data_IF_805222452622
#
_entry.id   IF_805222452622
#
_cell.length_a   1.000
_cell.length_b   1.000
_cell.length_c   1.000
_cell.angle_alpha   90.00
_cell.angle_beta   90.00
_cell.angle_gamma   90.00
#
_symmetry.space_group_name_H-M   'P 1'
#
loop_
_entity.id
_entity.type
_entity.pdbx_description
1 polymer ?
#
# COMPACT_ATOMS: atom_id res chain seq x y z
N UNK A 1 -27.01 6.00 -51.97
CA UNK A 1 -26.19 4.78 -51.15
C UNK A 1 -25.42 5.68 -50.48
N UNK A 2 -25.48 4.49 -48.74
CA UNK A 2 -24.80 5.27 -47.95
C UNK A 2 -23.42 5.84 -47.20
N UNK A 3 -23.47 7.59 -47.02
CA UNK A 3 -22.51 8.34 -47.49
C UNK A 3 -21.51 7.51 -45.49
N UNK A 4 -20.35 7.44 -45.81
CA UNK A 4 -19.81 6.92 -45.29
C UNK A 4 -19.09 8.27 -44.10
N UNK A 5 -19.85 8.41 -42.64
CA UNK A 5 -19.56 9.28 -42.12
C UNK A 5 -18.01 8.81 -41.15
N UNK A 6 -17.66 9.82 -40.90
CA UNK A 6 -16.16 10.41 -41.10
C UNK A 6 -15.78 10.19 -39.63
N UNK A 7 -15.36 8.94 -38.64
CA UNK A 7 -14.66 9.19 -37.30
C UNK A 7 -13.40 9.17 -36.76
N UNK A 8 -13.14 9.33 -35.88
CA UNK A 8 -11.80 9.64 -35.43
C UNK A 8 -10.85 8.23 -35.04
N UNK A 9 -10.16 8.01 -36.01
CA UNK A 9 -9.11 6.97 -35.08
C UNK A 9 -8.53 6.92 -33.86
N UNK A 10 -9.53 5.58 -33.28
CA UNK A 10 -9.01 5.59 -31.69
C UNK A 10 -6.98 5.19 -31.02
N UNK A 11 -6.57 5.02 -32.46
CA UNK A 11 -4.99 4.53 -32.47
C UNK A 11 -4.16 5.72 -32.78
N UNK A 12 -4.53 6.69 -33.72
CA UNK A 12 -3.45 8.28 -33.82
C UNK A 12 -4.32 9.30 -33.80
N UNK A 13 -5.41 9.07 -33.61
CA UNK A 13 -6.30 10.71 -33.74
C UNK A 13 -6.97 11.39 -34.96
N UNK A 14 -6.09 10.49 -36.25
CA UNK A 14 -6.85 11.04 -37.34
C UNK A 14 -7.79 10.88 -37.80
N UNK A 15 -8.67 11.66 -38.52
CA UNK A 15 -9.78 10.98 -39.20
C UNK A 15 -9.37 10.33 -40.31
N UNK A 16 -10.65 8.92 -39.93
CA UNK A 16 -10.89 8.11 -41.57
C UNK A 16 -12.70 7.99 -41.55
N UNK A 17 -12.55 7.08 -42.62
CA UNK A 17 -13.67 6.75 -43.07
C UNK A 17 -14.28 5.44 -43.17
N UNK A 18 -12.74 4.64 -41.80
CA UNK A 18 -13.16 3.11 -42.05
C UNK A 18 -14.29 2.79 -40.72
N UNK A 19 -14.92 2.03 -41.02
CA UNK A 19 -16.07 1.39 -40.01
C UNK A 19 -15.12 0.63 -38.33
N UNK A 20 -14.22 0.29 -39.07
CA UNK A 20 -12.99 -0.02 -37.41
C UNK A 20 -13.23 0.67 -36.37
N UNK A 21 -13.20 2.39 -36.91
CA UNK A 21 -12.73 3.28 -36.19
C UNK A 21 -10.76 3.63 -35.86
N UNK A 22 -10.80 2.75 -36.67
CA UNK A 22 -8.90 2.76 -36.84
C UNK A 22 -8.75 3.14 -38.32
N UNK A 23 -7.60 4.20 -38.54
CA UNK A 23 -6.64 4.58 -40.45
C UNK A 23 -6.31 2.84 -40.87
N UNK A 24 -5.81 2.91 -41.97
CA UNK A 24 -5.27 1.54 -42.67
C UNK A 24 -3.64 1.72 -42.06
N UNK A 25 -3.35 2.78 -41.18
CA UNK A 25 -1.87 2.59 -40.68
C UNK A 25 -1.83 2.31 -39.28
N UNK A 26 -3.40 2.29 -38.61
CA UNK A 26 -3.35 1.38 -37.46
C UNK A 26 -4.58 0.87 -37.27
N UNK A 27 -5.08 -0.34 -38.51
CA UNK A 27 -5.66 -1.30 -38.28
C UNK A 27 -5.22 -2.67 -37.19
N UNK A 28 -3.77 -2.89 -37.81
CA UNK A 28 -3.55 -3.27 -36.48
C UNK A 28 -3.11 -3.84 -35.06
N UNK A 29 -3.16 -1.93 -34.74
CA UNK A 29 -3.26 -1.39 -33.26
C UNK A 29 -5.04 -2.32 -32.40
N UNK A 30 -5.60 -2.52 -33.52
CA UNK A 30 -7.21 -2.94 -33.27
C UNK A 30 -7.01 -4.49 -32.46
N UNK A 31 -5.79 -4.88 -32.50
CA UNK A 31 -5.89 -6.28 -32.01
C UNK A 31 -4.95 -6.39 -31.10
N UNK A 32 -4.46 -5.29 -29.87
CA UNK A 32 -3.84 -5.71 -28.33
C UNK A 32 -5.35 -6.33 -28.07
N UNK A 33 -5.34 -7.78 -27.98
CA UNK A 33 -6.10 -8.39 -27.28
C UNK A 33 -6.01 -8.35 -25.63
N UNK A 34 -6.66 -8.28 -24.90
CA UNK A 34 -5.84 -8.01 -23.58
C UNK A 34 -5.63 -9.43 -22.94
N UNK A 35 -4.82 -9.59 -22.93
CA UNK A 35 -4.09 -10.84 -22.26
C UNK A 35 -5.02 -10.70 -21.03
N UNK A 36 -5.70 -12.03 -21.33
CA UNK A 36 -6.59 -12.34 -20.28
C UNK A 36 -4.89 -12.85 -18.97
N UNK A 37 -5.27 -12.08 -18.06
CA UNK A 37 -3.96 -12.45 -16.92
C UNK A 37 -4.74 -13.56 -16.14
N UNK A 38 -3.94 -14.84 -16.64
CA UNK A 38 -4.47 -16.25 -16.06
C UNK A 38 -3.79 -15.99 -14.77
N UNK A 39 -4.61 -16.42 -13.69
CA UNK A 39 -5.02 -16.42 -12.48
C UNK A 39 -3.68 -17.35 -12.07
N UNK A 40 -2.75 -17.20 -10.89
CA UNK A 40 -2.30 -18.55 -10.61
C UNK A 40 -3.30 -19.53 -9.38
N UNK A 41 -2.86 -20.63 -10.10
CA UNK A 41 -3.67 -21.67 -9.59
C UNK A 41 -3.76 -22.40 -8.23
N UNK A 42 -2.05 -21.61 -7.91
CA UNK A 42 -2.47 -22.02 -6.40
C UNK A 42 -2.98 -21.12 -5.55
N UNK A 43 -3.88 -19.66 -6.04
CA UNK A 43 -5.13 -19.35 -5.27
C UNK A 43 -6.58 -19.84 -5.04
N UNK A 44 -6.38 -21.01 -5.82
CA UNK A 44 -7.42 -21.88 -5.73
C UNK A 44 -7.13 -23.00 -5.15
N UNK A 45 -5.90 -23.78 -4.79
CA UNK A 45 -5.47 -24.29 -4.07
C UNK A 45 -6.62 -24.48 -2.06
N UNK A 46 -6.65 -25.74 -2.33
CA UNK A 46 -7.51 -26.58 -1.31
C UNK A 46 -6.38 -25.73 -0.20
N UNK A 47 -5.24 -26.19 -0.32
CA UNK A 47 -4.30 -25.55 1.14
C UNK A 47 -4.48 -24.08 1.36
N UNK A 48 -4.00 -23.55 0.08
CA UNK A 48 -4.80 -21.67 0.16
C UNK A 48 -5.92 -21.45 1.09
N UNK A 49 -7.14 -22.02 0.10
CA UNK A 49 -7.86 -22.13 0.95
C UNK A 49 -8.34 -22.00 2.42
N UNK A 50 -7.74 -23.02 2.56
CA UNK A 50 -7.78 -23.46 4.29
C UNK A 50 -7.03 -22.63 4.66
N UNK A 51 -5.80 -22.42 4.97
CA UNK A 51 -4.63 -21.26 5.31
C UNK A 51 -5.65 -19.49 5.46
N UNK A 52 -6.32 -18.94 4.41
CA UNK A 52 -6.86 -18.25 4.38
C UNK A 52 -7.82 -17.96 4.91
N UNK A 53 -9.25 -19.05 5.34
CA UNK A 53 -10.11 -19.18 6.08
C UNK A 53 -9.66 -18.91 7.30
N UNK A 54 -8.54 -19.73 7.73
CA UNK A 54 -8.02 -19.74 9.17
C UNK A 54 -7.34 -18.35 9.24
N UNK A 55 -6.61 -17.78 8.64
CA UNK A 55 -5.99 -16.43 9.01
C UNK A 55 -6.88 -15.06 9.08
N UNK A 56 -7.96 -15.48 8.38
CA UNK A 56 -9.08 -14.46 8.22
C UNK A 56 -9.75 -14.16 9.33
N UNK A 57 -9.93 -15.73 9.93
CA UNK A 57 -10.33 -15.57 11.87
C UNK A 57 -9.67 -15.26 12.70
N UNK A 58 -8.44 -15.07 12.59
CA UNK A 58 -7.19 -14.45 13.65
C UNK A 58 -7.05 -13.59 13.25
N UNK A 59 -6.62 -12.73 12.11
CA UNK A 59 -6.58 -11.15 11.56
C UNK A 59 -8.31 -10.79 10.50
N UNK A 60 -8.90 -9.87 11.38
CA UNK A 60 -10.39 -9.84 10.56
C UNK A 60 -10.29 -8.48 10.43
N UNK A 61 -9.19 -7.59 10.73
CA UNK A 61 -8.92 -5.90 10.14
C UNK A 61 -7.74 -6.14 9.71
N UNK A 62 -7.92 -4.75 8.50
CA UNK A 62 -6.92 -4.14 7.86
C UNK A 62 -6.12 -4.12 8.66
N UNK A 63 -4.48 -4.87 8.65
CA UNK A 63 -3.20 -4.43 9.18
C UNK A 63 -2.89 -3.08 8.77
N UNK A 64 -2.50 -2.43 7.77
CA UNK A 64 -2.54 -1.12 7.15
C UNK A 64 -2.95 0.09 7.84
N UNK A 65 -3.94 -0.26 8.05
CA UNK A 65 -5.94 0.51 8.55
C UNK A 65 -5.18 0.63 10.20
N UNK A 66 -5.17 -0.81 10.29
CA UNK A 66 -4.53 -0.75 12.34
C UNK A 66 -3.69 -0.30 12.90
N UNK A 67 -2.36 -0.08 11.60
CA UNK A 67 -0.72 0.92 12.10
C UNK A 67 -1.42 1.88 11.99
N UNK A 68 -2.27 2.67 11.39
CA UNK A 68 -2.45 4.04 11.38
C UNK A 68 -3.72 4.47 12.28
N UNK A 69 -3.96 2.91 12.64
CA UNK A 69 -5.14 3.58 14.50
C UNK A 69 -6.73 3.48 14.17
N UNK A 70 -6.94 2.99 12.45
CA UNK A 70 -8.06 2.64 12.31
C UNK A 70 -8.75 1.33 12.38
N UNK A 71 -9.82 1.02 12.80
CA UNK A 71 -10.77 -0.22 12.68
C UNK A 71 -11.37 -0.64 11.60
N UNK A 72 -10.83 -0.63 10.21
CA UNK A 72 -11.23 -1.14 8.98
C UNK A 72 -11.49 -3.19 8.89
N UNK A 73 -12.33 -3.86 8.70
CA UNK A 73 -12.75 -5.03 8.25
C UNK A 73 -11.51 -5.24 6.94
N UNK A 74 -10.92 -6.62 6.99
CA UNK A 74 -10.10 -6.71 5.92
C UNK A 74 -11.27 -7.70 5.01
N UNK A 75 -10.97 -7.25 3.83
CA UNK A 75 -11.18 -8.25 2.43
C UNK A 75 -10.68 -9.30 1.85
N UNK A 76 -9.29 -9.00 1.84
CA UNK A 76 -8.64 -9.56 1.28
C UNK A 76 -7.25 -10.09 2.11
N UNK A 77 -6.82 -11.55 1.93
CA UNK A 77 -5.50 -11.91 2.46
C UNK A 77 -4.57 -11.98 1.18
N UNK A 78 -3.58 -11.02 1.67
CA UNK A 78 -2.64 -10.37 0.40
C UNK A 78 -1.27 -11.43 0.94
N UNK A 79 -0.17 -11.52 -0.05
CA UNK A 79 1.25 -12.12 0.48
C UNK A 79 1.97 -10.79 0.32
N UNK A 80 2.99 -10.46 1.73
CA UNK A 80 4.05 -9.80 1.45
C UNK A 80 4.80 -9.68 0.81
N UNK A 81 5.33 -10.38 0.38
CA UNK A 81 6.25 -11.07 -0.73
C UNK A 81 5.53 -11.78 -1.71
N UNK A 82 5.11 -11.32 -3.21
CA UNK A 82 4.77 -12.10 -3.88
C UNK A 82 5.45 -13.42 -4.42
N UNK A 83 4.20 -14.45 -4.75
CA UNK A 83 4.72 -15.82 -4.89
C UNK A 83 5.36 -15.89 -6.05
N UNK A 84 5.51 -14.99 -7.04
CA UNK A 84 6.40 -14.61 -8.18
C UNK A 84 7.74 -13.95 -7.76
N UNK A 85 7.98 -13.44 -6.61
CA UNK A 85 9.37 -13.15 -6.11
C UNK A 85 9.75 -14.07 -5.43
N UNK A 86 9.35 -15.37 -4.82
CA UNK A 86 9.46 -15.70 -4.23
C UNK A 86 9.26 -16.31 -2.80
N UNK A 87 7.84 -15.70 -2.74
CA UNK A 87 7.22 -15.31 -1.10
C UNK A 87 6.93 -16.65 -0.68
N UNK A 88 7.07 -17.13 0.54
CA UNK A 88 6.53 -18.77 1.12
C UNK A 88 5.44 -18.75 0.87
N UNK A 89 4.69 -19.32 0.53
CA UNK A 89 3.31 -19.35 -0.24
C UNK A 89 2.09 -19.75 1.13
N UNK A 90 2.84 -20.27 2.17
CA UNK A 90 1.72 -20.61 3.38
C UNK A 90 2.61 -20.41 4.82
N UNK A 91 3.26 -19.06 4.45
CA UNK A 91 3.53 -18.79 5.87
C UNK A 91 2.81 -17.34 6.70
N UNK A 92 2.41 -17.17 7.76
CA UNK A 92 1.89 -16.53 8.73
C UNK A 92 2.83 -14.89 8.76
N UNK A 93 4.06 -15.08 8.50
CA UNK A 93 4.63 -14.10 8.13
C UNK A 93 5.05 -13.52 7.08
N UNK A 94 4.53 -13.97 5.84
CA UNK A 94 4.43 -13.56 4.37
C UNK A 94 3.25 -13.51 4.04
N UNK A 95 2.33 -13.18 4.97
CA UNK A 95 0.66 -12.84 4.71
C UNK A 95 0.42 -11.96 5.73
N UNK A 96 -0.61 -10.67 4.97
CA UNK A 96 -1.57 -9.95 5.54
C UNK A 96 -2.81 -9.47 5.07
N UNK A 97 -3.48 -8.99 6.04
CA UNK A 97 -4.99 -9.08 6.41
C UNK A 97 -5.37 -7.82 5.57
N UNK A 98 -6.15 -6.90 4.83
CA UNK A 98 -5.77 -5.62 4.03
C UNK A 98 -6.92 -5.74 3.29
N UNK A 99 -7.78 -4.00 3.39
CA UNK A 99 -9.11 -3.69 2.75
C UNK A 99 -8.67 -3.39 1.61
N UNK A 100 -9.81 -3.68 0.83
CA UNK A 100 -9.70 -3.30 -1.14
C UNK A 100 -8.69 -2.36 -1.33
N UNK A 101 -9.01 -0.87 -0.62
CA UNK A 101 -8.20 0.38 -0.63
C UNK A 101 -6.84 -0.06 -0.35
N UNK A 102 -6.34 -0.69 0.62
CA UNK A 102 -4.93 -0.85 1.04
C UNK A 102 -4.08 -1.54 0.13
N UNK A 103 -5.25 -2.81 0.03
CA UNK A 103 -4.35 -3.81 -1.32
C UNK A 103 -3.92 -2.90 -2.59
N UNK A 104 -5.18 -2.46 -2.92
CA UNK A 104 -5.26 -1.52 -4.72
C UNK A 104 -3.98 -0.66 -4.46
N UNK A 105 -3.64 0.24 -3.23
CA UNK A 105 -2.38 1.10 -2.58
C UNK A 105 -1.11 -0.26 -2.79
N UNK A 106 -1.38 -1.16 -2.43
CA UNK A 106 0.18 -2.22 -2.81
C UNK A 106 0.18 -2.72 -3.66
N UNK A 107 -1.11 -3.06 -4.67
CA UNK A 107 -0.78 -3.08 -5.56
C UNK A 107 -0.50 -2.06 -7.03
N UNK A 108 -0.61 -1.06 -7.00
CA UNK A 108 -0.22 0.26 -7.74
C UNK A 108 1.10 0.31 -7.24
N UNK A 109 1.88 0.31 -6.03
CA UNK A 109 2.91 0.34 -5.46
C UNK A 109 4.34 -0.67 -6.37
N UNK A 110 3.38 -1.74 -6.43
CA UNK A 110 4.84 -2.68 -6.76
C UNK A 110 4.30 -2.55 -8.19
N UNK A 111 3.42 -2.10 -8.61
CA UNK A 111 3.61 -1.62 -10.54
C UNK A 111 4.76 -0.57 -10.63
N UNK A 112 4.61 0.00 -9.92
CA UNK A 112 5.29 1.50 -10.38
C UNK A 112 7.11 0.99 -9.75
N UNK A 113 7.14 0.03 -8.76
CA UNK A 113 8.27 -0.50 -8.36
C UNK A 113 9.04 -1.17 -9.74
N UNK A 114 8.11 -1.98 -10.44
CA UNK A 114 8.42 -3.03 -11.58
C UNK A 114 9.05 -1.85 -12.91
N UNK A 115 8.46 -0.59 -13.10
CA UNK A 115 8.31 0.04 -14.04
C UNK A 115 9.51 1.10 -13.84
N UNK A 116 9.99 0.72 -12.99
CA UNK A 116 11.02 1.47 -12.34
C UNK A 116 10.72 3.53 -12.43
N UNK A 117 9.37 3.66 -11.88
CA UNK A 117 9.23 5.33 -11.71
C UNK A 117 9.25 5.57 -10.49
N UNK A 118 10.21 6.29 -10.46
CA UNK A 118 10.80 7.07 -8.73
C UNK A 118 9.81 6.96 -7.94
N UNK A 119 10.87 6.43 -7.21
CA UNK A 119 10.02 6.47 -5.14
C UNK A 119 9.24 7.91 -5.24
N UNK A 120 8.25 7.82 -4.68
CA UNK A 120 7.83 8.72 -3.72
C UNK A 120 7.72 8.04 -2.17
N UNK A 121 8.45 8.96 -1.26
CA UNK A 121 8.76 8.49 0.05
C UNK A 121 7.92 8.13 0.89
N UNK A 122 8.17 7.82 1.81
CA UNK A 122 7.04 6.99 2.99
C UNK A 122 6.32 8.63 3.63
N UNK A 123 5.17 8.56 3.34
CA UNK A 123 4.33 9.78 4.11
C UNK A 123 4.49 9.72 5.43
N UNK A 124 5.19 10.67 5.71
CA UNK A 124 5.88 10.77 7.16
C UNK A 124 5.27 9.72 8.25
N UNK A 125 6.12 9.71 9.57
CA UNK A 125 6.13 9.05 10.72
C UNK A 125 5.14 10.32 11.23
N UNK A 126 4.08 9.48 12.22
CA UNK A 126 3.24 10.23 12.66
C UNK A 126 4.03 11.06 13.68
N UNK A 127 4.48 12.49 13.95
CA UNK A 127 5.12 12.78 14.90
C UNK A 127 4.72 12.25 16.38
N UNK A 128 5.55 12.31 17.50
CA UNK A 128 4.96 11.48 18.72
C UNK A 128 4.28 13.01 19.08
N UNK A 129 3.50 12.16 19.57
CA UNK A 129 2.35 13.43 20.75
C UNK A 129 3.34 13.71 21.57
N UNK A 130 3.01 15.13 21.81
CA UNK A 130 3.43 16.24 22.41
C UNK A 130 3.88 16.01 23.85
N UNK A 131 5.62 16.21 23.96
CA UNK A 131 6.35 16.50 25.37
C UNK A 131 6.64 17.69 25.85
N UNK A 132 5.57 18.22 26.36
CA UNK A 132 6.19 19.74 27.23
C UNK A 132 5.84 19.06 28.65
N UNK A 133 6.92 18.60 29.22
CA UNK A 133 6.98 18.53 30.46
C UNK A 133 6.80 19.42 31.22
N UNK A 134 5.74 19.90 32.34
CA UNK A 134 5.73 20.72 33.56
C UNK A 134 6.82 20.85 34.57
N UNK A 135 7.68 21.52 35.24
CA UNK A 135 8.34 21.09 35.75
C UNK A 135 7.61 21.89 37.42
N UNK A 136 7.19 20.62 37.97
CA UNK A 136 6.69 21.13 38.89
C UNK A 136 8.16 21.56 40.08
N UNK A 137 8.06 22.77 40.97
CA UNK A 137 7.87 23.20 42.47
C UNK A 137 9.55 23.05 42.72
N UNK A 138 10.18 24.22 43.01
CA UNK A 138 10.37 24.50 44.14
C UNK A 138 10.53 25.93 44.96
N UNK A 139 9.40 26.46 45.69
CA UNK A 139 9.09 27.90 46.41
C UNK A 139 10.23 27.67 47.78
N UNK A 140 11.27 28.56 47.54
CA UNK A 140 11.52 29.79 48.82
C UNK A 140 12.36 29.23 49.85
N UNK A 141 13.08 30.48 50.30
CA UNK A 141 14.00 30.78 51.43
C UNK A 141 15.03 30.07 51.72
N UNK A 142 16.41 31.01 52.23
CA UNK A 142 16.29 31.92 52.60
C UNK A 142 17.14 31.70 54.01
N UNK A 143 18.38 32.12 54.24
CA UNK A 143 19.17 32.83 55.46
C UNK A 143 20.57 32.37 55.70
N UNK A 144 21.09 33.06 55.92
CA UNK A 144 21.98 33.89 56.68
C UNK A 144 23.02 32.76 57.72
N UNK A 145 24.15 32.68 57.41
CA UNK A 145 25.84 33.33 58.34
C UNK A 145 25.76 32.10 59.38
N UNK A 146 27.02 32.26 59.60
CA UNK A 146 28.11 31.57 61.42
C UNK A 146 28.76 29.98 60.83
N UNK A 147 29.99 30.15 61.54
CA UNK A 147 31.08 30.32 61.62
C UNK A 147 31.50 29.40 62.52
N UNK A 148 32.93 29.30 62.73
CA UNK A 148 33.51 28.18 63.57
C UNK A 148 34.00 26.68 63.38
N UNK A 149 35.23 26.88 63.39
CA UNK A 149 36.42 26.36 63.70
C UNK A 149 36.30 24.97 64.77
N UNK A 150 37.22 23.78 64.04
CA UNK A 150 38.40 23.34 65.42
C UNK A 150 38.45 21.69 65.12
N UNK A 151 40.05 21.47 64.95
CA UNK A 151 40.58 20.73 65.21
C UNK A 151 40.68 19.77 64.42
N UNK A 152 41.80 18.56 64.96
CA UNK A 152 42.73 17.76 64.34
C UNK A 152 42.74 16.60 65.52
N UNK A 153 42.49 15.22 65.21
CA UNK A 153 43.12 14.20 66.22
C UNK A 153 44.14 13.18 64.95
#
# INVERSE_FOLDING_TARGET
>A
MPVKTKVVCRGCRTSTSNASGYCDACRDQAGTKRRTKKGDPFYWSPQWLRFRDWYRKKSPLCEECKADGKLVPMDVVDHIVELKDGGAPLSEDNVQSLCSHCHSKKTARAKREREGLCESPPTSPAQPFGSQNLPLAKLGRGGIEKGGSHEQG
#
